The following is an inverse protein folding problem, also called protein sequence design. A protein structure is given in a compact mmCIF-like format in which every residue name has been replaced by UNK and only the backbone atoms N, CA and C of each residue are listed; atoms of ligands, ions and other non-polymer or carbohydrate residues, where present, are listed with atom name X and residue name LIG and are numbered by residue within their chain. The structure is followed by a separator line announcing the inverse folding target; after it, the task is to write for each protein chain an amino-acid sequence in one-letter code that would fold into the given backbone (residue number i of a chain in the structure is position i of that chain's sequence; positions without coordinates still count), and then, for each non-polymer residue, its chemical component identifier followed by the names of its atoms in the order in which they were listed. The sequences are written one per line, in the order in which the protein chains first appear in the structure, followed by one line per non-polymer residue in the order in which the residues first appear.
data_IF_384491049518
#
_entry.id   IF_384491049518
#
_cell.length_a   1.000
_cell.length_b   1.000
_cell.length_c   1.000
_cell.angle_alpha   90.00
_cell.angle_beta   90.00
_cell.angle_gamma   90.00
#
_symmetry.space_group_name_H-M   'P 1'
#
loop_
_entity.id
_entity.type
_entity.pdbx_description
1 polymer ?
#
# COMPACT_ATOMS: atom_id res chain seq x y z
N UNK A 1 -2.42 4.21 2.54
CA UNK A 1 -3.16 4.98 1.28
C UNK A 1 -3.33 6.70 1.14
N UNK A 2 -3.59 7.07 -0.07
CA UNK A 2 -3.38 8.73 -0.24
C UNK A 2 -4.28 8.69 -1.17
N UNK A 3 -5.78 8.55 -1.06
CA UNK A 3 -6.90 8.91 -1.99
C UNK A 3 -7.20 10.15 -2.72
N UNK A 4 -6.87 11.68 -2.05
CA UNK A 4 -7.21 13.06 -2.72
C UNK A 4 -5.86 12.83 -2.88
N UNK A 5 -4.63 12.36 -2.97
CA UNK A 5 -3.46 12.81 -3.24
C UNK A 5 -3.00 12.36 -4.22
N UNK A 6 -3.67 11.04 -4.46
CA UNK A 6 -3.63 9.89 -5.79
C UNK A 6 -4.36 10.10 -6.66
N UNK A 7 -5.50 11.33 -6.45
CA UNK A 7 -6.44 11.25 -7.43
C UNK A 7 -6.24 12.39 -8.26
N UNK A 8 -6.60 11.91 -9.91
CA UNK A 8 -6.73 12.63 -11.28
C UNK A 8 -7.59 13.21 -11.31
N UNK A 9 -7.60 14.38 -10.59
CA UNK A 9 -8.26 15.71 -10.96
C UNK A 9 -9.21 16.12 -11.73
N UNK A 10 -7.81 16.40 -12.78
CA UNK A 10 -8.48 16.79 -14.00
C UNK A 10 -9.36 15.79 -14.71
N UNK A 11 -10.12 14.52 -14.58
CA UNK A 11 -11.11 13.89 -14.99
C UNK A 11 -12.62 14.70 -14.56
N UNK A 12 -12.07 14.53 -13.27
CA UNK A 12 -13.37 16.15 -12.62
C UNK A 12 -14.19 16.51 -13.60
N UNK A 13 -13.57 17.41 -14.28
CA UNK A 13 -13.80 18.13 -14.79
C UNK A 13 -14.14 18.18 -16.06
N UNK A 14 -14.22 17.01 -16.98
CA UNK A 14 -14.20 16.66 -17.94
C UNK A 14 -15.48 15.71 -18.29
N UNK A 15 -15.38 14.54 -17.15
CA UNK A 15 -16.18 13.07 -17.63
C UNK A 15 -17.56 13.40 -16.94
N UNK A 16 -19.07 13.29 -17.37
CA UNK A 16 -19.81 12.78 -16.64
C UNK A 16 -19.80 11.59 -15.67
N UNK A 17 -20.60 12.23 -13.98
CA UNK A 17 -20.11 11.41 -13.10
C UNK A 17 -20.87 9.86 -13.63
N UNK A 18 -21.50 9.10 -14.59
CA UNK A 18 -22.20 8.18 -14.94
C UNK A 18 -20.98 7.45 -15.50
N UNK A 19 -20.10 7.70 -15.95
CA UNK A 19 -18.95 6.91 -17.09
C UNK A 19 -17.43 6.89 -16.33
N UNK A 20 -17.53 7.26 -14.66
CA UNK A 20 -16.67 7.28 -13.52
C UNK A 20 -16.95 6.42 -12.44
N UNK A 21 -15.51 5.78 -12.56
CA UNK A 21 -15.42 4.66 -11.37
C UNK A 21 -14.31 4.97 -10.59
N UNK A 22 -14.41 5.57 -9.62
CA UNK A 22 -13.05 5.73 -8.43
C UNK A 22 -12.86 4.36 -7.71
N UNK A 23 -11.72 3.71 -8.03
CA UNK A 23 -10.93 2.63 -7.51
C UNK A 23 -9.83 2.94 -6.42
N UNK A 24 -10.65 2.46 -4.96
CA UNK A 24 -9.69 2.26 -4.25
C UNK A 24 -8.81 0.82 -4.50
N UNK A 25 -7.93 1.19 -4.55
CA UNK A 25 -6.91 0.09 -4.72
C UNK A 25 -5.93 -0.22 -3.31
N UNK A 26 -5.28 -1.50 -2.77
CA UNK A 26 -4.12 -1.76 -1.95
C UNK A 26 -5.26 -1.16 -0.50
N UNK A 27 -6.50 -1.58 -0.57
CA UNK A 27 -7.19 -1.55 0.71
C UNK A 27 -6.61 -2.52 1.57
N UNK A 28 -6.01 -3.58 1.67
CA UNK A 28 -4.81 -4.30 2.71
C UNK A 28 -3.97 -3.38 3.06
N UNK A 29 -3.34 -2.10 2.96
CA UNK A 29 -2.69 -1.79 3.24
C UNK A 29 -3.40 -0.16 4.15
N UNK A 30 -4.46 -0.33 4.33
CA UNK A 30 -5.39 0.31 5.22
C UNK A 30 -6.25 0.09 6.15
N UNK A 31 -6.62 0.47 6.94
CA UNK A 31 -7.39 0.26 8.24
C UNK A 31 -9.21 -0.14 7.54
N UNK A 32 -10.11 -1.06 7.56
CA UNK A 32 -10.82 -1.21 7.26
C UNK A 32 -12.10 0.24 8.00
N UNK A 33 -11.96 0.65 8.88
CA UNK A 33 -12.48 1.90 8.92
C UNK A 33 -12.35 3.29 8.52
N UNK A 34 -11.42 3.27 7.59
CA UNK A 34 -10.69 4.50 7.19
C UNK A 34 -10.75 4.17 5.90
N UNK A 35 -10.51 3.13 5.02
CA UNK A 35 -11.55 2.54 3.59
C UNK A 35 -12.88 3.06 3.61
N UNK A 36 -13.75 2.15 4.54
CA UNK A 36 -15.42 2.72 4.91
C UNK A 36 -15.14 4.35 4.89
N UNK A 37 -14.70 5.40 5.37
CA UNK A 37 -14.63 7.11 5.52
C UNK A 37 -14.67 7.31 4.10
N UNK A 38 -13.37 6.81 3.37
CA UNK A 38 -13.05 7.38 1.76
C UNK A 38 -13.99 6.35 0.72
N UNK A 39 -14.87 5.60 1.21
CA UNK A 39 -15.88 5.11 0.12
C UNK A 39 -16.83 5.98 0.24
N UNK A 40 -17.41 6.29 1.65
CA UNK A 40 -17.99 6.78 1.47
C UNK A 40 -18.14 9.09 1.47
N UNK A 41 -16.66 9.45 1.48
CA UNK A 41 -16.46 10.64 1.05
C UNK A 41 -16.54 10.61 -0.62
N UNK A 42 -16.53 9.79 -1.24
CA UNK A 42 -16.37 9.61 -2.63
C UNK A 42 -18.17 9.55 -3.54
N UNK A 43 -18.31 8.59 -2.70
CA UNK A 43 -20.29 8.69 -2.58
C UNK A 43 -21.02 9.97 -2.29
N UNK A 44 -20.60 10.29 -1.32
CA UNK A 44 -21.03 11.71 -0.92
C UNK A 44 -20.69 12.83 -1.92
N UNK A 45 -19.56 12.60 -2.85
CA UNK A 45 -19.65 13.10 -3.67
C UNK A 45 -20.45 13.23 -5.19
N UNK A 46 -21.17 12.48 -5.62
CA UNK A 46 -21.93 11.70 -5.97
C UNK A 46 -21.38 10.87 -7.30
N UNK A 47 -20.01 10.44 -6.87
CA UNK A 47 -19.07 9.55 -7.50
C UNK A 47 -19.60 7.92 -7.26
N UNK A 48 -19.08 7.21 -8.38
CA UNK A 48 -19.53 5.75 -8.35
C UNK A 48 -17.65 4.90 -7.71
N UNK A 49 -17.84 4.75 -6.46
CA UNK A 49 -16.76 4.10 -5.84
C UNK A 49 -16.24 2.60 -5.97
N UNK A 50 -15.30 1.93 -5.43
CA UNK A 50 -15.15 0.57 -5.35
C UNK A 50 -14.09 0.46 -4.99
N UNK A 51 -13.94 -0.42 -3.72
CA UNK A 51 -12.75 -0.48 -3.08
C UNK A 51 -11.87 -2.31 -3.40
N UNK A 52 -10.66 -2.30 -3.99
CA UNK A 52 -10.08 -3.61 -4.03
C UNK A 52 -9.17 -4.00 -3.55
N UNK A 53 -8.93 -4.77 -3.89
CA UNK A 53 -6.92 -5.27 -3.46
C UNK A 53 -6.82 -5.98 -4.52
N UNK A 54 -6.14 -5.71 -5.52
CA UNK A 54 -5.47 -6.06 -6.84
C UNK A 54 -4.63 -7.58 -6.79
N UNK A 55 -4.19 -7.78 -5.24
CA UNK A 55 -3.86 -9.09 -5.01
C UNK A 55 -4.70 -10.60 -4.48
N UNK A 56 -5.97 -9.59 -3.97
CA UNK A 56 -6.83 -10.29 -3.76
C UNK A 56 -8.01 -11.21 -4.70
N UNK A 57 -7.68 -12.53 -5.20
CA UNK A 57 -8.97 -12.96 -6.30
C UNK A 57 -10.17 -12.86 -6.01
N UNK A 58 -10.79 -12.74 -4.80
CA UNK A 58 -12.13 -12.62 -4.41
C UNK A 58 -12.63 -11.01 -4.57
N UNK A 59 -11.85 -9.96 -4.04
CA UNK A 59 -12.25 -8.79 -4.46
C UNK A 59 -11.70 -8.44 -6.06
N UNK A 60 -11.64 -9.16 -6.47
CA UNK A 60 -11.04 -9.01 -8.47
C UNK A 60 -12.15 -9.45 -8.96
N UNK A 61 -13.03 -10.95 -8.47
CA UNK A 61 -14.24 -11.21 -9.14
C UNK A 61 -15.35 -10.52 -8.60
N UNK A 62 -15.26 -9.98 -7.21
CA UNK A 62 -16.34 -8.88 -7.05
C UNK A 62 -15.99 -7.82 -7.96
N UNK A 63 -15.33 -7.09 -8.24
CA UNK A 63 -15.18 -6.27 -8.69
C UNK A 63 -15.17 -6.48 -10.32
N UNK A 64 -14.90 -7.45 -10.96
CA UNK A 64 -15.24 -8.03 -12.53
C UNK A 64 -16.93 -8.19 -12.59
N UNK A 65 -17.15 -8.63 -11.46
CA UNK A 65 -19.33 -8.85 -11.44
C UNK A 65 -20.00 -7.30 -11.30
N UNK A 66 -19.07 -6.80 -10.72
CA UNK A 66 -19.23 -5.25 -10.86
C UNK A 66 -19.04 -4.26 -12.46
N UNK A 67 -18.32 -4.26 -12.69
CA UNK A 67 -18.01 -4.15 -13.98
C UNK A 67 -18.76 -4.48 -14.86
N UNK A 68 -18.80 -5.79 -14.93
CA UNK A 68 -20.05 -6.39 -16.10
C UNK A 68 -21.62 -6.08 -15.76
N UNK A 69 -21.83 -5.60 -14.43
CA UNK A 69 -23.56 -5.24 -14.55
C UNK A 69 -23.23 -4.07 -14.80
N UNK A 70 -22.03 -2.87 -14.30
CA UNK A 70 -22.73 -1.40 -14.90
C UNK A 70 -22.86 -1.03 -16.17
N UNK A 71 -21.77 -2.33 -17.17
CA UNK A 71 -21.59 -1.85 -18.25
C UNK A 71 -23.15 -2.77 -19.14
N UNK A 72 -23.42 -3.76 -18.42
CA UNK A 72 -24.84 -4.23 -18.99
C UNK A 72 -25.91 -3.20 -18.95
N UNK A 73 -26.32 -2.19 -17.45
CA UNK A 73 -27.14 -1.47 -17.72
C UNK A 73 -26.39 0.08 -18.21
N UNK A 74 -25.18 -0.08 -19.11
CA UNK A 74 -24.74 0.99 -20.05
C UNK A 74 -25.54 0.62 -21.31
N UNK A 75 -25.20 -0.86 -22.07
CA UNK A 75 -26.11 -1.12 -23.16
C UNK A 75 -27.33 -0.84 -23.12
N UNK A 76 -28.37 -1.50 -22.32
CA UNK A 76 -29.24 -1.18 -22.12
C UNK A 76 -30.30 0.29 -21.93
N UNK A 77 -29.56 1.24 -22.00
CA UNK A 77 -29.62 2.57 -21.95
C UNK A 77 -29.77 2.94 -23.34
N UNK A 78 -29.33 2.42 -24.74
CA UNK A 78 -29.28 2.48 -25.79
C UNK A 78 -27.76 2.55 -26.48
N UNK A 79 -26.66 2.54 -25.86
CA UNK A 79 -25.61 2.29 -26.48
C UNK A 79 -25.09 1.23 -26.92
N UNK A 80 -24.94 0.83 -28.23
CA UNK A 80 -25.02 -0.39 -28.77
C UNK A 80 -24.32 -1.18 -28.01
N UNK A 81 -24.79 -2.89 -28.75
CA UNK A 81 -24.06 -4.00 -28.50
C UNK A 81 -22.47 -4.00 -28.40
N UNK A 82 -21.57 -2.93 -28.50
CA UNK A 82 -20.46 -3.19 -29.08
C UNK A 82 -19.39 -3.45 -27.80
N UNK A 83 -18.11 -3.76 -27.88
CA UNK A 83 -16.77 -3.88 -27.08
C UNK A 83 -16.63 -2.77 -26.21
N UNK A 84 -16.93 -3.04 -24.93
CA UNK A 84 -16.64 -2.22 -24.20
C UNK A 84 -15.26 -1.86 -23.42
N UNK A 85 -14.63 -0.86 -23.74
CA UNK A 85 -12.94 -0.85 -23.28
C UNK A 85 -13.16 0.58 -22.09
N UNK A 86 -12.87 -0.19 -20.76
CA UNK A 86 -12.17 0.81 -19.60
C UNK A 86 -10.82 0.70 -19.86
N UNK A 87 -11.04 2.45 -19.67
CA UNK A 87 -9.27 2.98 -19.12
C UNK A 87 -9.12 3.08 -17.77
N UNK A 88 -7.93 2.51 -17.08
CA UNK A 88 -7.65 2.74 -16.44
C UNK A 88 -6.30 3.75 -16.19
N UNK A 89 -6.68 5.18 -15.56
CA UNK A 89 -6.10 6.21 -15.05
C UNK A 89 -5.67 6.52 -13.77
N UNK A 90 -4.63 6.93 -13.65
CA UNK A 90 -4.22 7.61 -12.43
C UNK A 90 -2.57 7.59 -12.18
N UNK A 91 -1.76 7.99 -11.29
CA UNK A 91 -0.78 8.45 -10.95
C UNK A 91 0.31 7.20 -10.93
N UNK A 92 1.73 7.12 -10.90
CA UNK A 92 2.27 5.92 -11.17
C UNK A 92 2.38 5.37 -9.82
N UNK A 93 2.31 3.77 -9.92
CA UNK A 93 2.34 2.88 -8.55
C UNK A 93 1.69 2.34 -8.11
N UNK A 94 -0.19 3.49 -8.21
CA UNK A 94 -1.34 3.04 -7.72
C UNK A 94 -1.83 1.78 -7.77
N UNK A 95 -0.95 1.05 -8.48
CA UNK A 95 -1.49 -0.42 -8.97
C UNK A 95 -2.27 -0.99 -10.09
N UNK A 96 -2.29 0.14 -11.41
CA UNK A 96 -2.95 0.06 -12.61
C UNK A 96 -2.85 -1.09 -13.69
N UNK A 97 -1.44 -1.74 -13.32
CA UNK A 97 -0.77 -2.81 -14.45
C UNK A 97 -1.35 -3.71 -13.23
N UNK A 98 -1.13 -4.01 -12.03
CA UNK A 98 -1.36 -5.54 -11.35
C UNK A 98 -3.27 -5.48 -11.37
N UNK A 99 -3.68 -4.58 -11.45
CA UNK A 99 -5.15 -4.60 -11.16
C UNK A 99 -5.71 -4.89 -12.72
N UNK A 100 -5.32 -4.72 -13.76
CA UNK A 100 -5.24 -4.86 -15.30
C UNK A 100 -4.83 -6.68 -15.25
N UNK A 101 -3.41 -7.09 -14.65
CA UNK A 101 -3.15 -8.55 -14.46
C UNK A 101 -4.49 -9.60 -14.19
N UNK A 102 -4.79 -9.07 -12.87
CA UNK A 102 -5.37 -9.77 -11.95
C UNK A 102 -6.84 -9.89 -12.70
N UNK A 103 -7.28 -8.76 -13.15
CA UNK A 103 -8.58 -8.80 -14.01
C UNK A 103 -8.52 -9.65 -15.22
N UNK A 104 -7.65 -9.39 -16.23
CA UNK A 104 -7.39 -10.48 -17.21
C UNK A 104 -7.08 -11.91 -16.91
N UNK A 105 -6.24 -12.30 -15.57
CA UNK A 105 -6.16 -13.55 -15.62
C UNK A 105 -7.62 -14.30 -14.81
N UNK A 106 -8.54 -13.73 -13.84
CA UNK A 106 -9.79 -13.84 -13.12
C UNK A 106 -11.00 -14.21 -14.59
N UNK A 107 -10.49 -13.50 -15.33
CA UNK A 107 -11.40 -13.09 -16.79
C UNK A 107 -11.31 -14.22 -17.34
N UNK A 108 -10.15 -14.61 -17.49
CA UNK A 108 -9.35 -15.78 -18.87
C UNK A 108 -10.30 -17.35 -17.73
N UNK A 109 -9.65 -17.51 -16.59
CA UNK A 109 -10.43 -18.71 -15.67
C UNK A 109 -11.88 -18.53 -16.08
N UNK A 110 -12.79 -17.52 -15.71
CA UNK A 110 -13.96 -17.77 -15.72
C UNK A 110 -14.15 -18.21 -17.22
N UNK A 111 -13.67 -17.93 -18.31
CA UNK A 111 -13.63 -17.77 -19.85
C UNK A 111 -13.30 -19.59 -20.17
N UNK A 112 -12.62 -20.14 -19.28
CA UNK A 112 -11.57 -21.52 -19.71
C UNK A 112 -10.80 -21.56 -21.01
N UNK A 113 -10.26 -19.91 -21.09
CA UNK A 113 -9.53 -19.87 -22.04
C UNK A 113 -8.38 -20.65 -22.13
N UNK A 114 -7.75 -21.14 -22.73
CA UNK A 114 -6.64 -21.71 -22.57
C UNK A 114 -5.33 -20.47 -23.28
N UNK A 115 -3.44 -21.17 -23.36
CA UNK A 115 -2.66 -20.24 -23.79
C UNK A 115 -2.09 -19.57 -22.97
N UNK A 116 -1.26 -19.06 -23.56
CA UNK A 116 0.06 -18.27 -23.29
C UNK A 116 -0.94 -16.32 -22.59
N UNK A 117 -0.68 -16.33 -21.50
CA UNK A 117 -1.24 -15.08 -20.72
C UNK A 117 -0.52 -14.32 -20.93
N UNK A 118 -1.00 -12.82 -21.40
CA UNK A 118 -0.32 -11.44 -21.59
C UNK A 118 -0.37 -10.63 -20.63
N UNK A 119 0.58 -10.43 -19.80
CA UNK A 119 0.95 -9.51 -18.58
C UNK A 119 1.63 -8.26 -18.89
N UNK A 120 1.52 -7.43 -18.14
CA UNK A 120 2.11 -5.62 -18.27
C UNK A 120 3.26 -6.33 -17.02
N UNK A 121 3.74 -5.34 -16.87
CA UNK A 121 5.03 -5.30 -16.16
C UNK A 121 4.73 -4.58 -14.98
N UNK A 122 5.13 -5.07 -13.69
CA UNK A 122 4.96 -4.71 -12.49
C UNK A 122 5.88 -4.69 -11.71
N UNK A 123 6.55 -3.08 -11.23
CA UNK A 123 7.60 -3.20 -10.74
C UNK A 123 7.37 -2.02 -10.02
N UNK A 124 8.21 -1.70 -8.35
CA UNK A 124 7.61 -0.74 -7.76
C UNK A 124 8.50 0.99 -8.26
N UNK A 125 9.27 0.70 -9.70
CA UNK A 125 10.01 1.94 -9.95
C UNK A 125 9.05 2.74 -11.04
N UNK A 126 8.36 3.98 -10.86
CA UNK A 126 7.74 4.57 -11.08
C UNK A 126 7.94 4.58 -12.79
N UNK A 127 6.93 5.01 -13.00
CA UNK A 127 7.30 4.83 -14.82
C UNK A 127 7.41 3.84 -15.73
N UNK A 128 7.48 2.47 -15.16
CA UNK A 128 8.00 0.98 -15.85
C UNK A 128 6.67 1.20 -17.00
N UNK A 129 5.15 0.85 -16.71
CA UNK A 129 4.48 1.05 -18.05
C UNK A 129 4.57 1.86 -18.71
N UNK A 130 5.45 2.20 -20.03
CA UNK A 130 6.01 3.22 -21.24
C UNK A 130 4.40 3.09 -22.54
N UNK A 131 4.07 1.83 -22.43
CA UNK A 131 3.17 1.96 -23.47
C UNK A 131 1.38 1.39 -22.90
N UNK A 132 0.94 1.78 -23.77
CA UNK A 132 -0.98 1.38 -23.14
C UNK A 132 -1.07 0.30 -23.84
N UNK A 133 -1.26 -1.00 -23.21
CA UNK A 133 -2.23 -2.27 -23.16
C UNK A 133 -3.26 -3.04 -22.75
N UNK A 134 -3.68 -3.23 -24.17
CA UNK A 134 -4.99 -3.52 -24.07
C UNK A 134 -5.13 -5.23 -23.28
N UNK A 135 -6.10 -5.59 -22.53
CA UNK A 135 -6.40 -7.24 -22.04
C UNK A 135 -8.27 -7.04 -21.90
N UNK A 136 -8.42 -8.11 -22.52
CA UNK A 136 -9.85 -8.66 -22.63
C UNK A 136 -10.51 -9.52 -20.82
N UNK A 137 -11.39 -8.88 -20.74
CA UNK A 137 -11.67 -9.04 -19.18
C UNK A 137 -12.90 -10.46 -19.07
N UNK A 138 -13.60 -10.21 -19.93
CA UNK A 138 -15.13 -10.55 -20.40
C UNK A 138 -15.33 -10.33 -21.66
N UNK A 139 -15.83 -11.81 -22.19
CA UNK A 139 -16.79 -11.95 -23.36
C UNK A 139 -17.97 -11.18 -23.70
N UNK A 140 -18.89 -11.78 -22.22
CA UNK A 140 -20.33 -11.16 -22.81
C UNK A 140 -20.87 -10.57 -21.00
N UNK A 141 -20.91 -9.07 -21.21
CA UNK A 141 -20.60 -8.52 -22.61
C UNK A 141 -18.85 -8.31 -22.77
N UNK A 142 -18.39 -8.08 -23.94
CA UNK A 142 -17.50 -7.89 -24.48
C UNK A 142 -16.34 -6.43 -23.70
N UNK A 143 -15.87 -6.84 -23.03
CA UNK A 143 -15.21 -6.12 -22.04
C UNK A 143 -13.22 -6.26 -22.38
N UNK A 144 -12.69 -4.85 -22.76
CA UNK A 144 -11.57 -5.11 -22.24
C UNK A 144 -10.90 -3.69 -21.47
N UNK A 145 -9.45 -4.07 -21.12
CA UNK A 145 -9.29 -2.96 -20.00
C UNK A 145 -8.01 -2.37 -20.87
N UNK A 146 -7.25 -1.16 -20.42
CA UNK A 146 -6.69 -0.76 -21.14
C UNK A 146 -5.76 -0.23 -19.79
N UNK A 147 -4.40 -0.96 -19.67
CA UNK A 147 -3.50 -0.60 -19.06
C UNK A 147 -2.55 0.55 -19.24
N UNK A 148 -2.67 1.87 -18.74
CA UNK A 148 -1.71 2.80 -19.39
C UNK A 148 -0.42 3.40 -18.35
N UNK A 149 0.21 4.24 -18.91
CA UNK A 149 0.87 5.12 -18.21
C UNK A 149 0.96 5.58 -16.79
N UNK A 150 1.39 5.70 -15.87
CA UNK A 150 0.91 6.84 -14.80
C UNK A 150 1.34 8.32 -15.43
N UNK A 151 0.15 9.14 -15.08
CA UNK A 151 0.36 10.12 -15.29
C UNK A 151 0.29 11.33 -13.77
N UNK A 152 1.43 12.09 -14.39
CA UNK A 152 1.38 12.71 -12.91
C UNK A 152 1.31 14.69 -13.71
N UNK A 153 0.88 15.45 -12.77
CA UNK A 153 0.66 16.78 -13.15
C UNK A 153 2.11 17.05 -13.28
N UNK A 154 2.64 18.23 -14.71
CA UNK A 154 3.85 18.61 -14.72
C UNK A 154 4.30 19.73 -13.62
N UNK A 155 3.51 19.83 -12.42
CA UNK A 155 4.01 20.77 -11.39
C UNK A 155 3.52 20.34 -10.13
N UNK A 156 3.77 19.73 -8.93
CA UNK A 156 3.31 19.49 -7.58
C UNK A 156 3.81 20.65 -6.93
N UNK A 157 3.22 21.54 -6.40
CA UNK A 157 3.53 22.82 -5.77
C UNK A 157 3.65 22.60 -4.21
N UNK A 158 3.27 21.80 -3.83
CA UNK A 158 3.09 21.48 -2.46
C UNK A 158 3.99 20.36 -2.35
N UNK A 159 4.66 21.07 -0.84
CA UNK A 159 6.00 19.99 -0.26
C UNK A 159 5.09 18.63 0.32
N UNK A 160 4.20 18.53 0.99
CA UNK A 160 3.63 18.19 1.66
C UNK A 160 2.89 16.83 0.55
N UNK A 161 2.37 17.43 -0.29
CA UNK A 161 1.99 16.16 -1.27
C UNK A 161 3.30 15.44 -1.89
N UNK A 162 4.21 16.45 -2.36
CA UNK A 162 5.76 15.61 -2.90
C UNK A 162 5.63 14.01 -1.47
N UNK A 163 6.23 14.82 -0.39
CA UNK A 163 6.05 13.83 0.83
C UNK A 163 5.40 12.49 0.28
N UNK A 164 3.89 12.98 0.34
CA UNK A 164 3.03 12.16 0.22
C UNK A 164 2.93 11.09 -1.26
N UNK A 165 3.48 11.69 -1.98
CA UNK A 165 4.04 10.83 -3.60
C UNK A 165 5.11 9.93 -3.15
N UNK A 166 6.14 10.78 -2.62
CA UNK A 166 7.56 9.63 -2.68
C UNK A 166 7.12 8.87 -1.72
N UNK A 167 6.56 8.60 -0.28
CA UNK A 167 6.53 7.95 0.73
C UNK A 167 5.88 6.54 -0.37
N UNK A 168 4.88 7.26 -1.20
CA UNK A 168 4.28 5.56 -1.17
C UNK A 168 4.59 5.48 -2.36
N UNK A 169 5.64 5.94 -2.87
CA UNK A 169 6.77 5.66 -4.17
C UNK A 169 5.65 5.62 -5.56
N UNK A 170 4.94 6.70 -5.81
CA UNK A 170 4.78 6.84 -6.94
C UNK A 170 5.42 8.35 -7.69
N UNK A 171 6.20 8.96 -7.25
CA UNK A 171 7.32 9.18 -7.80
C UNK A 171 8.65 8.92 -7.00
N UNK A 172 9.82 9.24 -7.96
CA UNK A 172 10.82 8.95 -7.35
C UNK A 172 11.71 9.73 -6.38
N UNK A 173 12.12 8.89 -4.97
CA UNK A 173 12.22 9.34 -4.10
C UNK A 173 13.16 11.22 -4.00
N UNK A 174 12.17 12.27 -4.17
CA UNK A 174 12.08 13.73 -4.58
C UNK A 174 12.95 14.72 -3.78
N UNK A 175 12.98 13.86 -2.18
CA UNK A 175 13.41 15.41 -1.75
C UNK A 175 14.65 14.79 -0.61
N UNK A 176 15.70 15.37 -1.19
CA UNK A 176 17.41 15.14 -0.35
C UNK A 176 18.02 13.49 -0.21
N UNK A 177 17.09 12.57 -0.41
CA UNK A 177 17.34 11.62 -0.25
C UNK A 177 16.28 10.54 0.36
N UNK A 178 16.75 9.68 0.67
CA UNK A 178 15.74 8.53 1.37
C UNK A 178 15.86 8.62 2.57
N UNK A 179 16.78 9.11 3.40
CA UNK A 179 16.75 9.29 4.64
C UNK A 179 15.50 10.67 5.79
N UNK A 180 15.59 11.93 4.20
CA UNK A 180 15.27 12.70 4.55
C UNK A 180 13.01 11.90 4.87
N UNK A 181 13.06 11.37 3.73
CA UNK A 181 11.38 11.18 3.32
C UNK A 181 11.37 9.94 4.82
N UNK A 182 12.24 9.00 5.21
CA UNK A 182 11.96 8.04 6.30
C UNK A 182 11.94 8.90 7.63
N UNK A 183 12.61 9.69 7.55
CA UNK A 183 12.35 11.20 8.82
C UNK A 183 10.71 11.49 8.97
N UNK A 184 10.43 11.81 7.38
CA UNK A 184 9.17 12.52 7.22
C UNK A 184 7.85 11.06 7.77
N UNK A 185 8.30 9.97 7.55
CA UNK A 185 7.70 9.06 7.78
C UNK A 185 7.69 8.77 9.34
N UNK A 186 8.58 8.93 10.13
CA UNK A 186 8.60 8.69 11.37
C UNK A 186 8.17 9.77 12.37
N UNK A 187 7.94 11.16 11.47
CA UNK A 187 7.01 12.11 11.93
C UNK A 187 5.55 12.28 11.34
N UNK A 188 5.27 11.24 10.69
CA UNK A 188 3.54 11.13 10.87
C UNK A 188 3.61 9.89 11.80
N UNK A 189 4.39 8.76 11.96
CA UNK A 189 3.84 7.66 13.13
C UNK A 189 4.14 8.06 14.36
N UNK A 190 5.05 9.22 14.83
CA UNK A 190 4.92 9.50 16.16
C UNK A 190 3.60 10.22 16.56
N UNK A 191 3.76 11.30 15.30
CA UNK A 191 2.29 12.09 15.87
C UNK A 191 1.27 11.12 15.61
N UNK A 192 0.61 9.82 14.75
CA UNK A 192 -0.66 9.49 14.97
C UNK A 192 -0.49 8.44 16.33
N UNK A 193 -1.87 7.96 16.41
CA UNK A 193 -1.75 6.63 17.45
C UNK A 193 -1.92 5.73 17.11
N UNK A 194 -1.07 4.89 15.70
CA UNK A 194 -0.82 4.35 15.38
C UNK A 194 -0.32 3.22 16.05
N UNK A 195 0.65 3.74 16.11
CA UNK A 195 2.12 3.37 16.49
C UNK A 195 2.09 2.30 18.37
N UNK A 196 0.70 2.69 18.73
CA UNK A 196 0.28 2.23 19.80
C UNK A 196 -0.62 0.82 19.87
N UNK A 197 -1.28 0.52 18.80
CA UNK A 197 -1.42 -0.90 18.27
C UNK A 197 -0.15 -2.02 18.91
N UNK A 198 0.92 -1.48 18.49
CA UNK A 198 2.09 -2.34 18.93
C UNK A 198 2.51 -2.22 20.57
N UNK A 199 2.11 -1.18 21.73
CA UNK A 199 1.89 -2.30 22.84
C UNK A 199 1.77 -3.55 23.32
N UNK A 200 1.07 -4.41 22.21
CA UNK A 200 0.73 -6.11 22.88
C UNK A 200 2.06 -6.57 22.28
N UNK A 201 2.81 -6.23 22.04
CA UNK A 201 3.84 -6.60 21.28
C UNK A 201 5.29 -6.79 22.20
N UNK A 202 4.92 -5.77 23.25
CA UNK A 202 5.76 -5.74 24.31
C UNK A 202 5.55 -7.11 25.75
N UNK A 203 4.34 -7.62 25.11
CA UNK A 203 4.01 -8.49 26.40
C UNK A 203 4.57 -10.36 25.86
N UNK A 204 4.87 -10.12 24.60
CA UNK A 204 5.24 -11.95 24.48
C UNK A 204 6.40 -12.30 24.29
N UNK A 205 7.55 -11.87 25.05
CA UNK A 205 8.43 -12.38 25.50
C UNK A 205 9.12 -12.49 26.74
N UNK A 206 8.01 -12.24 27.69
CA UNK A 206 8.07 -12.85 29.26
C UNK A 206 7.34 -14.36 29.42
N UNK A 207 6.44 -14.58 27.88
CA UNK A 207 6.23 -16.53 28.09
C UNK A 207 6.63 -17.16 27.09
N UNK A 208 7.78 -16.37 26.60
CA UNK A 208 9.32 -17.46 25.78
C UNK A 208 9.81 -17.56 27.28
N UNK A 209 9.89 -17.09 28.08
CA UNK A 209 11.55 -16.97 28.81
C UNK A 209 10.74 -18.26 30.06
N UNK A 210 9.34 -18.25 29.82
CA UNK A 210 8.92 -18.95 31.42
C UNK A 210 8.89 -20.45 30.62
N UNK A 211 8.99 -20.78 29.21
CA UNK A 211 9.07 -22.54 28.97
C UNK A 211 10.41 -22.59 28.98
N UNK A 212 11.17 -22.10 29.11
CA UNK A 212 12.82 -22.45 29.08
C UNK A 212 13.35 -23.14 30.32
N UNK A 213 12.61 -23.36 31.52
CA UNK A 213 13.27 -23.21 32.31
C UNK A 213 12.13 -24.55 33.30
N UNK A 214 11.93 -25.87 32.84
CA UNK A 214 12.21 -26.63 33.44
C UNK A 214 11.78 -27.90 32.21
N UNK A 215 13.21 -28.71 32.86
CA UNK A 215 13.88 -29.94 32.64
C UNK A 215 13.15 -30.98 31.76
N UNK A 216 13.37 -32.06 30.38
CA UNK A 216 14.05 -33.12 30.37
C UNK A 216 14.13 -33.83 29.57
N UNK A 217 15.20 -34.46 29.24
CA UNK A 217 15.20 -34.79 28.26
C UNK A 217 13.86 -36.05 27.34
N UNK A 218 13.71 -36.15 25.79
CA UNK A 218 13.56 -36.99 25.19
C UNK A 218 13.07 -36.63 24.01
N UNK A 219 13.70 -36.53 22.38
CA UNK A 219 13.10 -36.70 21.44
C UNK A 219 14.08 -36.27 20.20
N UNK A 220 14.96 -37.35 20.37
CA UNK A 220 15.88 -37.02 18.94
C UNK A 220 15.47 -37.23 17.71
N UNK A 221 13.65 -37.64 17.43
CA UNK A 221 13.53 -38.05 16.21
C UNK A 221 12.83 -36.95 15.39
N UNK A 222 12.54 -35.39 16.08
CA UNK A 222 11.86 -34.41 15.05
C UNK A 222 12.83 -33.45 14.26
N UNK A 223 14.26 -33.78 14.22
CA UNK A 223 14.95 -32.78 13.85
C UNK A 223 15.03 -32.98 12.67
N UNK A 224 14.79 -34.26 11.40
CA UNK A 224 14.75 -34.19 10.17
C UNK A 224 13.37 -33.73 9.19
N UNK A 225 12.57 -33.34 9.63
CA UNK A 225 10.97 -32.81 8.97
C UNK A 225 11.10 -31.53 9.82
N UNK A 226 11.77 -30.64 9.89
CA UNK A 226 12.22 -28.82 10.34
C UNK A 226 13.20 -28.47 9.58
N UNK A 227 13.43 -28.78 8.22
CA UNK A 227 14.78 -28.67 7.00
C UNK A 227 14.36 -27.73 5.88
N UNK A 228 12.26 -27.43 6.00
CA UNK A 228 11.87 -27.24 4.72
C UNK A 228 10.60 -25.62 4.99
N UNK A 229 10.68 -24.92 6.26
CA UNK A 229 9.98 -23.59 6.54
C UNK A 229 10.55 -22.69 7.05
N UNK A 230 11.84 -22.70 6.93
CA UNK A 230 12.75 -21.44 7.37
C UNK A 230 12.97 -20.05 6.39
N UNK A 231 12.51 -19.95 5.07
CA UNK A 231 12.09 -18.77 4.63
C UNK A 231 11.48 -17.51 4.69
N UNK A 232 10.36 -17.66 5.71
CA UNK A 232 9.86 -16.24 6.09
C UNK A 232 9.96 -15.54 7.82
N UNK A 233 9.69 -16.34 8.95
CA UNK A 233 9.99 -16.05 9.95
C UNK A 233 11.40 -15.27 10.38
N UNK A 234 12.45 -15.15 9.82
CA UNK A 234 13.19 -13.80 9.85
C UNK A 234 13.01 -12.54 9.10
N UNK A 235 12.09 -12.56 9.05
CA UNK A 235 11.27 -11.29 8.01
C UNK A 235 10.56 -10.47 9.38
N UNK A 236 9.48 -11.76 9.72
CA UNK A 236 8.79 -11.45 10.84
C UNK A 236 9.22 -11.10 12.32
N UNK A 237 10.57 -11.36 11.91
CA UNK A 237 10.88 -11.31 13.58
C UNK A 237 11.92 -10.09 13.73
N UNK A 238 12.38 -9.40 12.13
CA UNK A 238 12.79 -8.28 12.19
C UNK A 238 11.92 -7.39 12.00
N UNK A 239 10.38 -7.08 11.20
CA UNK A 239 9.38 -6.50 11.31
C UNK A 239 8.85 -6.28 13.30
N UNK A 240 9.00 -7.07 14.12
CA UNK A 240 8.78 -7.33 15.27
C UNK A 240 9.52 -6.33 15.84
N UNK A 241 10.91 -6.48 15.71
CA UNK A 241 11.67 -5.96 16.28
C UNK A 241 12.02 -4.21 16.62
N UNK A 242 11.46 -4.20 15.02
CA UNK A 242 11.30 -2.76 14.33
C UNK A 242 10.22 -1.76 15.32
N UNK A 243 8.74 -2.86 14.94
CA UNK A 243 7.51 -2.16 15.96
C UNK A 243 8.16 -2.13 17.28
N UNK A 244 8.61 -2.96 18.06
CA UNK A 244 9.07 -3.33 19.50
C UNK A 244 9.97 -1.25 19.51
N UNK A 245 10.80 -0.97 19.05
CA UNK A 245 11.56 -0.93 19.29
C UNK A 245 11.43 1.00 18.74
N UNK A 246 10.21 0.98 17.58
CA UNK A 246 10.02 2.32 17.41
C UNK A 246 8.76 2.78 18.64
N UNK A 247 7.98 2.06 19.35
CA UNK A 247 7.10 2.02 20.31
C UNK A 247 7.62 2.49 21.61
N UNK A 248 8.51 1.53 21.71
CA UNK A 248 9.36 1.84 23.17
C UNK A 248 9.90 3.72 23.01
N UNK A 249 11.08 3.68 21.94
CA UNK A 249 11.20 5.23 21.33
C UNK A 249 10.06 6.29 21.71
N UNK A 250 9.11 6.53 21.39
CA UNK A 250 8.10 7.23 21.39
C UNK A 250 7.58 7.17 22.73
N UNK A 251 6.98 5.91 23.58
CA UNK A 251 6.77 5.74 24.62
C UNK A 251 7.41 5.71 25.77
N UNK A 252 9.03 6.11 25.47
CA UNK A 252 9.83 6.45 26.63
C UNK A 252 10.01 7.80 26.82
N UNK A 253 9.23 8.44 25.39
CA UNK A 253 9.66 10.12 25.04
C UNK A 253 9.07 11.40 25.97
N UNK A 254 9.77 12.01 26.69
CA UNK A 254 9.30 13.02 27.77
C UNK A 254 9.38 14.06 27.50
N UNK A 255 9.72 14.55 26.11
CA UNK A 255 9.75 15.30 25.83
C UNK A 255 7.94 16.35 24.90
N UNK A 256 8.12 17.29 24.61
CA UNK A 256 7.18 18.30 23.54
C UNK A 256 7.17 17.61 22.15
N UNK A 257 6.07 17.15 21.47
CA UNK A 257 5.90 16.61 20.18
C UNK A 257 5.47 17.87 19.17
N UNK A 258 5.53 18.81 19.85
CA UNK A 258 4.82 20.19 19.28
C UNK A 258 6.24 21.03 18.96
N UNK A 259 6.97 20.67 19.34
CA UNK A 259 8.89 21.53 19.53
C UNK A 259 9.36 20.50 18.27
N UNK A 260 9.32 21.59 17.07
CA UNK A 260 10.55 21.04 16.29
C UNK A 260 11.54 20.25 16.49
N UNK A 261 12.58 20.81 17.33
CA UNK A 261 13.93 20.16 18.10
C UNK A 261 13.36 19.21 18.65
N UNK A 262 12.61 19.08 19.44
CA UNK A 262 12.22 17.98 20.52
C UNK A 262 11.91 16.72 19.47
N UNK A 263 10.84 16.77 18.77
CA UNK A 263 10.74 15.58 17.34
C UNK A 263 11.95 15.53 16.71
N UNK A 264 13.16 16.58 16.30
CA UNK A 264 14.40 15.77 15.22
C UNK A 264 14.99 15.24 16.60
N UNK A 265 15.05 15.21 17.69
CA UNK A 265 15.95 14.63 19.02
C UNK A 265 14.94 12.70 19.14
N UNK A 266 13.96 12.87 18.90
CA UNK A 266 13.47 11.89 19.23
C UNK A 266 13.31 10.84 17.52
N UNK A 267 13.58 11.50 16.48
CA UNK A 267 13.72 10.91 15.48
C UNK A 267 15.24 10.52 15.28
N UNK A 268 15.92 10.92 15.37
CA UNK A 268 17.71 10.65 15.86
C UNK A 268 17.59 9.80 17.06
N UNK A 269 16.92 9.92 17.83
CA UNK A 269 17.15 8.47 18.92
C UNK A 269 16.49 7.20 18.19
N UNK A 270 15.28 7.31 17.52
CA UNK A 270 14.80 6.49 16.42
C UNK A 270 15.46 5.41 15.34
N UNK A 271 16.25 6.49 14.60
CA UNK A 271 17.25 6.06 13.90
C UNK A 271 18.66 5.26 14.13
N UNK A 272 18.61 5.41 15.46
CA UNK A 272 19.78 5.26 15.91
C UNK A 272 19.33 3.58 16.61
N UNK A 273 18.27 3.54 17.35
CA UNK A 273 18.03 2.23 17.76
C UNK A 273 17.16 0.99 16.13
N UNK A 274 17.19 1.53 15.08
CA UNK A 274 16.40 0.89 14.02
C UNK A 274 17.79 0.70 13.57
N UNK A 275 18.92 1.31 13.51
CA UNK A 275 19.86 0.23 13.14
C UNK A 275 20.61 -0.77 13.50
N UNK A 276 20.59 -0.68 14.82
CA UNK A 276 20.66 -2.03 15.27
C UNK A 276 19.54 -3.05 15.32
N UNK A 277 18.07 -2.54 15.28
CA UNK A 277 16.74 -3.50 15.16
C UNK A 277 17.04 -4.73 13.95
N UNK A 278 17.90 -3.80 12.51
CA UNK A 278 17.97 -4.27 11.34
C UNK A 278 19.50 -4.96 11.07
N UNK A 279 19.94 -4.92 12.38
CA UNK A 279 21.85 -5.59 12.67
C UNK A 279 22.66 -4.97 11.98
N UNK A 280 22.44 -3.77 11.70
CA UNK A 280 23.30 -2.84 11.07
C UNK A 280 24.19 -2.04 12.16
N UNK A 281 26.03 -2.22 11.48
CA UNK A 281 26.97 -1.97 12.17
C UNK A 281 26.43 -0.67 13.14
N UNK A 282 26.73 -0.12 14.03
CA UNK A 282 26.83 0.77 15.01
C UNK A 282 28.14 2.16 14.56
N UNK A 283 28.83 2.01 13.82
CA UNK A 283 29.78 2.81 13.36
C UNK A 283 30.08 3.28 12.02
N UNK A 284 29.52 3.02 11.18
CA UNK A 284 29.47 3.69 10.14
C UNK A 284 28.56 5.14 9.54
N UNK A 285 28.72 5.75 9.11
CA UNK A 285 27.66 6.73 8.50
C UNK A 285 27.40 6.05 7.51
N UNK A 286 27.64 5.36 6.81
CA UNK A 286 27.07 4.35 5.28
C UNK A 286 26.13 3.92 5.70
N UNK A 287 25.33 3.82 6.87
CA UNK A 287 24.36 2.45 7.45
C UNK A 287 22.73 3.54 7.35
N UNK A 288 22.44 5.36 7.49
CA UNK A 288 21.71 5.75 7.38
C UNK A 288 20.84 5.53 6.41
N UNK A 289 21.58 5.53 4.87
CA UNK A 289 20.62 5.07 3.93
C UNK A 289 20.05 3.80 3.68
N UNK A 290 20.42 3.09 4.14
CA UNK A 290 20.13 1.37 4.73
C UNK A 290 19.03 1.51 5.55
N UNK A 291 19.00 1.96 6.78
CA UNK A 291 18.36 2.47 7.61
C UNK A 291 16.93 2.79 7.15
N UNK A 292 17.35 3.74 6.29
CA UNK A 292 16.18 4.54 5.40
C UNK A 292 15.19 3.71 4.42
N UNK A 293 16.54 2.81 3.80
CA UNK A 293 15.78 2.21 2.64
C UNK A 293 15.04 0.79 3.07
N UNK A 294 15.40 0.38 4.66
CA UNK A 294 14.58 -0.74 5.18
C UNK A 294 13.65 -0.58 5.06
N UNK A 295 13.37 0.82 6.14
CA UNK A 295 12.09 0.96 7.02
C UNK A 295 11.27 1.89 5.91
N UNK A 296 11.37 2.27 4.44
CA UNK A 296 10.43 2.40 3.56
C UNK A 296 9.91 1.58 3.14
N UNK A 297 10.83 0.50 2.60
CA UNK A 297 10.39 -0.62 2.19
C UNK A 297 9.27 -1.15 3.20
N UNK A 298 9.31 -1.79 4.39
CA UNK A 298 8.64 -2.14 5.61
C UNK A 298 7.20 -1.51 5.59
N UNK A 299 7.26 0.21 5.07
CA UNK A 299 6.29 0.99 4.93
C UNK A 299 5.87 0.51 3.55
N UNK A 300 6.47 0.52 2.58
CA UNK A 300 5.32 0.24 1.39
C UNK A 300 4.65 -0.81 1.41
N UNK A 301 5.21 -2.00 2.14
CA UNK A 301 4.64 -2.91 1.74
C UNK A 301 3.12 -3.43 3.03
N UNK A 302 3.49 -2.48 3.79
CA UNK A 302 2.44 -2.41 4.83
C UNK A 302 2.65 -3.80 6.01
N UNK A 303 3.87 -3.62 6.01
CA UNK A 303 4.94 -4.73 6.76
C UNK A 303 4.36 -3.91 8.32
N UNK A 304 5.15 -2.73 8.81
CA UNK A 304 4.77 -2.08 9.86
C UNK A 304 3.25 -1.96 10.27
N UNK A 305 2.18 -1.81 9.49
CA UNK A 305 0.85 -1.87 9.80
C UNK A 305 -0.11 -0.96 8.73
N UNK A 306 -1.33 -0.52 8.74
CA UNK A 306 -2.29 -0.14 8.08
C UNK A 306 -2.25 1.63 8.24
N UNK A 307 -1.71 2.32 7.36
CA UNK A 307 -1.51 4.23 7.35
C UNK A 307 -2.37 4.46 6.25
N UNK A 308 -3.29 5.66 6.42
CA UNK A 308 -3.30 6.55 5.64
C UNK A 308 -2.73 7.79 6.08
N UNK A 309 -2.36 8.60 5.01
CA UNK A 309 -1.22 9.72 5.10
C UNK A 309 -2.54 10.86 4.68
N UNK A 310 -3.21 10.79 3.68
CA UNK A 310 -4.39 11.44 3.19
C UNK A 310 -5.16 11.23 4.86
N UNK A 311 -5.96 12.42 5.01
CA UNK A 311 -6.95 12.53 6.10
C UNK A 311 -8.47 13.06 5.28
N UNK A 312 -9.41 12.17 5.60
CA UNK A 312 -10.55 12.64 5.08
C UNK A 312 -11.04 14.32 5.16
N UNK A 313 -11.40 14.56 4.34
CA UNK A 313 -11.92 15.87 4.58
C UNK A 313 -13.29 16.21 5.52
N UNK A 314 -13.11 17.27 6.68
CA UNK A 314 -14.42 18.05 7.35
C UNK A 314 -15.22 18.12 6.38
N UNK A 315 -16.83 17.49 6.53
CA UNK A 315 -17.59 18.11 5.81
C UNK A 315 -17.70 19.35 5.97
N UNK A 316 -17.30 20.71 5.21
CA UNK A 316 -17.62 21.72 5.78
C UNK A 316 -18.89 21.79 4.87
N UNK A 317 -20.20 21.85 5.91
CA UNK A 317 -21.66 22.09 5.56
C UNK A 317 -21.68 23.86 4.62
#
# INVERSE_FOLDING_TARGET
MIPLSSEFKLLKKHSTSTRRIIVLNKTDLASPSQVKQWMDYFEGQDDIAFRVNSHNRDNIKEFLTFLQARVRELINTGYSRHTTTLMLVGIPNVGKSALANSLHLIGRINAAEKGRLKHAAVTPQPGETKNISSFKIASHPNIYVLDTPGILPPNIPDAELCCKLALTGAIQDCLDGEVELAQYFLAILTTSDEFKKWAKLGGIEKDMLVVTATDDELDLEKTQKMKHRVTDHTQDFIVNNVRKTLYHCISSFSGNLDEENSLLHLIEVEYANLAEAFHLSSEAVDDLPKVASKLLNLYRTGRLGHYSVDSVPSKHW
#
